data_IF_805318689177
#
_entry.id   IF_805318689177
#
_cell.length_a   1.000
_cell.length_b   1.000
_cell.length_c   1.000
_cell.angle_alpha   90.00
_cell.angle_beta   90.00
_cell.angle_gamma   90.00
#
_symmetry.space_group_name_H-M   'P 1'
#
loop_
_entity.id
_entity.type
_entity.pdbx_description
1 polymer ?
#
# COMPACT_ATOMS: atom_id res chain seq x y z
N UNK A 1 -20.78 21.74 12.07
CA UNK A 1 -19.74 20.78 13.31
C UNK A 1 -20.49 19.34 14.31
N UNK A 2 -20.06 18.67 14.09
CA UNK A 2 -20.99 17.77 14.58
C UNK A 2 -20.29 16.58 15.58
N UNK A 3 -20.81 17.31 16.76
CA UNK A 3 -20.16 16.80 17.99
C UNK A 3 -20.29 15.30 18.62
N UNK A 4 -19.08 14.68 17.96
CA UNK A 4 -19.29 12.99 18.63
C UNK A 4 -19.27 13.25 19.85
N UNK A 5 -20.56 13.19 20.72
CA UNK A 5 -20.62 13.25 22.17
C UNK A 5 -20.33 11.71 22.80
N UNK A 6 -19.00 11.09 22.74
CA UNK A 6 -18.73 9.90 23.73
C UNK A 6 -19.13 10.32 24.85
N UNK A 7 -20.23 9.58 25.60
CA UNK A 7 -20.43 9.50 26.74
C UNK A 7 -19.40 8.66 27.92
N UNK A 8 -18.34 8.63 27.92
CA UNK A 8 -17.17 8.38 28.97
C UNK A 8 -17.59 8.38 30.41
N UNK A 9 -17.29 6.93 30.83
CA UNK A 9 -17.53 6.97 32.55
C UNK A 9 -16.31 8.04 32.96
N UNK A 10 -16.70 8.65 34.35
CA UNK A 10 -16.55 9.67 34.49
C UNK A 10 -15.58 9.64 35.83
N UNK A 11 -14.34 9.54 35.93
CA UNK A 11 -13.27 9.23 37.22
C UNK A 11 -12.29 10.59 36.90
N UNK A 12 -12.51 11.32 37.89
CA UNK A 12 -12.07 13.02 38.39
C UNK A 12 -10.94 12.55 39.02
N UNK A 13 -10.01 13.57 38.01
CA UNK A 13 -8.09 13.78 38.74
C UNK A 13 -8.00 15.23 37.84
N UNK A 14 -7.46 16.21 38.75
CA UNK A 14 -7.44 17.62 38.59
C UNK A 14 -6.18 18.42 38.14
N UNK A 15 -5.81 18.53 37.20
CA UNK A 15 -4.84 18.88 36.99
C UNK A 15 -4.44 20.45 35.50
N UNK A 16 -4.23 21.30 35.96
CA UNK A 16 -4.39 22.80 35.54
C UNK A 16 -2.63 22.70 34.15
N UNK A 17 -2.46 23.66 33.15
CA UNK A 17 -1.88 24.64 32.61
C UNK A 17 -1.31 24.48 31.38
N UNK A 18 -0.67 25.39 31.01
CA UNK A 18 -1.16 26.00 29.57
C UNK A 18 -0.69 26.32 28.50
N UNK A 19 -1.13 26.63 27.05
CA UNK A 19 -0.56 26.91 26.17
C UNK A 19 -1.63 27.71 24.62
N UNK A 20 -1.56 28.83 24.76
CA UNK A 20 -2.44 29.40 23.55
C UNK A 20 -1.51 30.11 22.74
N UNK A 21 -1.65 29.50 20.96
CA UNK A 21 -1.42 31.07 20.28
C UNK A 21 -1.33 30.04 19.15
N UNK A 22 -2.42 30.22 17.91
CA UNK A 22 -2.38 29.87 16.57
C UNK A 22 -3.79 29.91 16.07
N UNK A 23 -3.99 30.94 16.25
CA UNK A 23 -5.90 31.49 15.83
C UNK A 23 -6.38 32.86 14.78
N UNK A 24 -5.58 33.02 14.44
CA UNK A 24 -5.03 33.94 13.37
C UNK A 24 -5.02 34.06 12.41
N UNK A 25 -4.35 32.58 11.50
CA UNK A 25 -4.37 32.48 10.36
C UNK A 25 -5.28 32.31 9.39
N UNK A 26 -6.33 31.84 10.29
CA UNK A 26 -7.74 30.40 9.23
C UNK A 26 -8.49 31.11 8.54
N UNK A 27 -8.46 32.54 8.61
CA UNK A 27 -9.40 33.14 7.75
C UNK A 27 -10.02 34.11 6.91
N UNK A 28 -8.90 34.04 6.05
CA UNK A 28 -8.51 34.27 4.73
C UNK A 28 -8.73 33.55 3.97
N UNK A 29 -8.79 32.16 4.05
CA UNK A 29 -9.02 31.12 2.72
C UNK A 29 -10.17 30.61 2.65
N UNK A 30 -11.71 31.32 3.24
CA UNK A 30 -12.40 30.03 3.58
C UNK A 30 -13.35 31.63 2.62
N UNK A 31 -13.45 31.79 1.23
CA UNK A 31 -14.35 32.83 0.31
C UNK A 31 -13.99 32.41 -0.88
N UNK A 32 -14.80 31.48 -1.20
CA UNK A 32 -14.86 30.65 -2.56
C UNK A 32 -14.89 29.16 -2.76
N UNK A 33 -15.51 28.37 -2.33
CA UNK A 33 -16.07 27.37 -3.07
C UNK A 33 -17.96 27.07 -2.58
N UNK A 34 -17.83 26.82 -4.27
CA UNK A 34 -19.64 26.69 -4.33
C UNK A 34 -20.64 25.41 -3.86
N UNK A 35 -21.27 26.12 -3.47
CA UNK A 35 -22.64 25.29 -3.12
C UNK A 35 -23.25 24.56 -3.67
N UNK A 36 -22.82 24.16 -4.51
CA UNK A 36 -23.53 23.21 -5.59
C UNK A 36 -23.27 21.71 -5.70
N UNK A 37 -22.30 21.18 -4.90
CA UNK A 37 -22.16 19.68 -5.08
C UNK A 37 -22.82 18.40 -4.17
N UNK A 38 -23.52 19.02 -2.95
CA UNK A 38 -24.62 18.42 -2.48
C UNK A 38 -26.02 18.00 -2.57
N UNK A 39 -26.56 18.62 -4.06
CA UNK A 39 -28.02 18.93 -4.48
C UNK A 39 -28.29 17.36 -5.52
N UNK A 40 -27.54 16.30 -4.87
CA UNK A 40 -28.27 14.90 -5.55
C UNK A 40 -28.68 14.00 -4.41
N UNK A 41 -30.24 14.01 -4.12
CA UNK A 41 -31.38 12.75 -3.85
C UNK A 41 -32.69 13.17 -2.83
N UNK A 42 -33.13 14.25 -2.85
CA UNK A 42 -33.95 14.75 -2.67
C UNK A 42 -35.48 15.03 -3.84
N UNK A 43 -35.75 14.18 -4.86
CA UNK A 43 -37.06 14.76 -5.36
C UNK A 43 -38.18 13.38 -5.53
N UNK A 44 -38.91 13.85 -4.71
CA UNK A 44 -39.95 13.42 -4.02
C UNK A 44 -41.17 13.55 -3.96
N UNK A 45 -42.30 13.81 -4.46
CA UNK A 45 -43.55 14.47 -4.29
C UNK A 45 -43.89 15.33 -3.14
N UNK A 46 -44.72 16.21 -3.20
CA UNK A 46 -44.86 16.96 -1.70
C UNK A 46 -46.67 16.51 -1.07
N UNK A 47 -46.18 15.30 -0.07
CA UNK A 47 -47.77 14.94 0.13
C UNK A 47 -47.21 14.80 1.75
N UNK A 48 -47.40 15.46 2.52
CA UNK A 48 -47.69 15.46 3.58
C UNK A 48 -46.22 15.77 4.38
N UNK A 49 -46.17 17.20 5.19
CA UNK A 49 -44.92 16.90 5.74
C UNK A 49 -45.20 16.73 6.99
N UNK A 50 -44.80 15.39 7.91
CA UNK A 50 -44.47 15.50 8.99
C UNK A 50 -44.03 16.60 9.63
N UNK A 51 -44.07 17.00 10.97
CA UNK A 51 -43.52 18.43 11.78
C UNK A 51 -42.18 18.25 11.96
N UNK A 52 -41.44 19.01 11.98
CA UNK A 52 -39.75 18.87 12.48
C UNK A 52 -39.85 17.84 13.86
N UNK A 53 -40.27 16.96 13.75
CA UNK A 53 -39.85 16.42 15.42
C UNK A 53 -38.43 16.09 15.08
N UNK A 54 -37.14 16.49 15.77
CA UNK A 54 -36.49 15.80 15.88
C UNK A 54 -35.28 14.79 15.38
N UNK A 55 -34.72 15.41 14.62
CA UNK A 55 -33.18 14.26 13.95
C UNK A 55 -33.27 13.76 15.10
N UNK A 56 -33.85 12.09 14.89
CA UNK A 56 -34.02 11.54 16.29
C UNK A 56 -32.84 10.82 15.97
N UNK A 57 -31.63 10.60 16.81
CA UNK A 57 -30.25 10.31 16.99
C UNK A 57 -30.28 8.84 17.08
N UNK A 58 -29.95 8.14 16.79
CA UNK A 58 -30.14 6.67 16.97
C UNK A 58 -29.02 6.24 17.57
N UNK A 59 -29.13 5.13 18.57
CA UNK A 59 -27.91 4.78 19.43
C UNK A 59 -26.93 3.07 19.18
N UNK A 60 -26.21 3.17 18.41
CA UNK A 60 -25.39 2.00 18.17
C UNK A 60 -24.86 0.99 19.32
N UNK A 61 -25.00 0.09 19.80
CA UNK A 61 -24.87 -0.74 20.97
C UNK A 61 -23.59 -1.83 20.58
N UNK A 62 -22.54 -1.85 20.78
CA UNK A 62 -20.97 -2.49 20.58
C UNK A 62 -20.88 -3.51 21.39
N UNK A 63 -20.73 -4.72 20.92
CA UNK A 63 -21.11 -6.24 21.87
C UNK A 63 -19.84 -5.63 23.39
N UNK A 64 -19.06 -5.01 23.51
CA UNK A 64 -18.36 -4.23 24.59
C UNK A 64 -19.22 -3.78 25.11
N UNK A 65 -20.64 -3.29 25.20
CA UNK A 65 -21.66 -2.91 25.70
C UNK A 65 -20.98 -1.30 25.25
N UNK A 66 -20.12 -0.45 24.65
CA UNK A 66 -20.45 0.84 24.05
C UNK A 66 -21.43 1.62 23.41
N UNK A 67 -21.80 2.33 24.08
CA UNK A 67 -23.22 3.16 23.43
C UNK A 67 -22.63 4.53 22.76
N UNK A 68 -23.44 4.31 21.05
CA UNK A 68 -22.74 5.38 20.10
C UNK A 68 -24.07 6.29 20.00
N UNK A 69 -24.13 7.34 20.14
CA UNK A 69 -24.52 7.97 19.63
C UNK A 69 -24.96 8.33 17.58
N UNK A 70 -25.42 8.11 17.20
CA UNK A 70 -25.04 8.74 15.16
C UNK A 70 -26.46 9.22 14.71
N UNK A 71 -26.12 9.67 13.58
CA UNK A 71 -26.72 10.35 12.71
C UNK A 71 -27.23 8.81 11.56
N UNK A 72 -27.72 8.02 11.63
CA UNK A 72 -28.07 7.32 10.62
C UNK A 72 -28.27 7.41 9.27
N UNK A 73 -28.87 8.29 8.95
CA UNK A 73 -28.70 8.54 7.26
C UNK A 73 -27.04 8.54 6.97
N UNK A 74 -26.54 9.41 7.45
CA UNK A 74 -25.05 9.58 7.42
C UNK A 74 -24.16 8.12 7.37
N UNK A 75 -24.45 7.16 8.60
CA UNK A 75 -24.21 5.93 8.30
C UNK A 75 -24.43 5.40 7.25
N UNK A 76 -25.36 5.11 6.31
CA UNK A 76 -26.21 4.65 5.25
C UNK A 76 -25.79 5.36 4.23
N UNK A 77 -25.51 6.54 3.84
CA UNK A 77 -24.98 6.92 2.78
C UNK A 77 -23.33 6.48 2.63
N UNK A 78 -22.82 6.44 3.86
CA UNK A 78 -21.36 6.35 3.96
C UNK A 78 -20.91 4.81 3.76
N UNK A 79 -22.01 4.21 4.36
CA UNK A 79 -21.63 2.33 3.77
C UNK A 79 -23.06 1.69 3.87
N UNK A 80 -23.11 0.82 3.15
CA UNK A 80 -24.38 -0.11 2.46
C UNK A 80 -24.68 -1.11 3.57
N UNK A 81 -24.24 -1.39 4.56
CA UNK A 81 -24.47 -2.06 5.45
C UNK A 81 -25.49 -1.24 6.56
N UNK A 82 -25.69 -0.34 6.43
CA UNK A 82 -26.50 0.49 7.15
C UNK A 82 -27.94 0.92 6.45
N UNK A 83 -27.74 0.98 5.10
CA UNK A 83 -28.91 0.75 4.46
C UNK A 83 -30.20 0.07 4.42
N UNK A 84 -29.95 -0.68 4.98
CA UNK A 84 -31.00 -1.71 5.22
C UNK A 84 -31.69 -1.23 6.99
N UNK A 85 -31.15 -0.39 7.60
CA UNK A 85 -31.98 0.25 8.84
C UNK A 85 -32.59 1.62 8.64
N UNK A 86 -31.98 2.00 7.29
CA UNK A 86 -33.23 3.11 7.37
C UNK A 86 -34.95 2.68 7.24
N UNK A 87 -35.34 1.54 7.07
CA UNK A 87 -36.20 1.47 6.92
C UNK A 87 -36.94 1.37 8.69
N UNK A 88 -37.69 2.25 9.01
CA UNK A 88 -38.05 2.32 10.86
C UNK A 88 -38.29 0.68 10.45
N UNK A 89 -38.08 -0.24 11.78
CA UNK A 89 -38.25 -1.28 12.72
C UNK A 89 -38.93 -1.01 14.08
N UNK A 90 -39.89 -1.02 14.12
CA UNK A 90 -40.51 -1.15 15.97
C UNK A 90 -41.18 0.40 15.90
N UNK A 91 -41.86 0.49 17.51
CA UNK A 91 -42.61 1.38 17.67
C UNK A 91 -42.26 2.79 17.13
N UNK A 92 -43.13 4.03 16.62
CA UNK A 92 -42.81 5.07 16.43
C UNK A 92 -42.21 5.87 17.23
N UNK A 93 -42.18 5.65 18.93
CA UNK A 93 -42.43 6.27 20.02
C UNK A 93 -40.77 5.57 20.50
N UNK A 94 -39.57 6.58 20.57
CA UNK A 94 -38.87 6.49 21.56
C UNK A 94 -37.41 6.45 20.86
N UNK A 95 -36.35 6.57 21.57
CA UNK A 95 -35.23 6.23 21.31
C UNK A 95 -35.04 4.50 20.61
N UNK A 96 -34.48 4.91 19.67
CA UNK A 96 -33.84 3.49 18.64
C UNK A 96 -32.42 2.66 18.82
N UNK A 97 -32.52 1.70 19.58
CA UNK A 97 -31.27 1.22 19.85
C UNK A 97 -30.81 0.12 18.85
N UNK A 98 -29.81 -0.07 18.11
CA UNK A 98 -29.49 -1.41 17.19
C UNK A 98 -27.86 -1.92 17.80
N UNK A 99 -27.84 -3.09 18.33
CA UNK A 99 -26.83 -4.02 18.74
C UNK A 99 -25.71 -4.39 17.40
N UNK A 100 -24.83 -4.01 17.33
CA UNK A 100 -23.80 -4.93 16.69
C UNK A 100 -22.78 -5.52 17.16
N UNK A 101 -22.21 -6.84 16.28
CA UNK A 101 -21.22 -7.65 16.60
C UNK A 101 -20.35 -6.92 16.91
N UNK A 102 -19.19 -6.03 16.82
CA UNK A 102 -18.31 -5.36 16.45
C UNK A 102 -17.97 -4.57 18.22
N UNK A 103 -16.61 -4.56 18.23
CA UNK A 103 -16.06 -3.78 19.59
C UNK A 103 -15.92 -2.31 19.25
N UNK A 104 -16.18 -1.96 20.90
CA UNK A 104 -15.99 -0.27 20.35
C UNK A 104 -14.75 0.20 20.09
N UNK A 105 -13.54 -0.43 19.65
CA UNK A 105 -12.85 -0.02 18.83
C UNK A 105 -12.90 -0.02 16.98
N UNK A 106 -13.32 -1.03 16.73
CA UNK A 106 -13.57 -1.05 15.30
C UNK A 106 -14.27 -0.44 15.38
N UNK A 107 -15.97 -0.04 15.84
CA UNK A 107 -16.79 1.19 15.45
C UNK A 107 -16.33 2.26 15.65
N UNK A 108 -15.27 2.73 16.57
CA UNK A 108 -15.05 4.04 16.75
C UNK A 108 -13.74 4.44 15.44
N UNK A 109 -13.28 3.41 15.17
CA UNK A 109 -12.49 3.24 13.98
C UNK A 109 -13.26 3.88 12.65
N UNK A 110 -14.17 2.83 12.53
CA UNK A 110 -15.28 3.20 11.09
C UNK A 110 -16.06 4.85 11.42
N UNK A 111 -16.49 5.25 12.28
CA UNK A 111 -17.16 6.14 13.04
C UNK A 111 -16.12 7.48 12.42
N UNK A 112 -14.55 7.36 12.72
CA UNK A 112 -13.61 8.66 12.40
C UNK A 112 -13.83 8.43 10.86
N UNK A 113 -13.71 7.11 9.84
CA UNK A 113 -13.76 7.35 9.28
C UNK A 113 -14.37 7.65 7.68
N UNK A 114 -16.12 7.84 8.82
CA UNK A 114 -17.09 8.22 8.08
C UNK A 114 -17.50 9.97 8.52
N UNK A 115 -17.02 10.46 9.90
CA UNK A 115 -17.47 11.60 10.47
C UNK A 115 -15.91 12.76 10.11
N UNK A 116 -15.32 12.77 10.39
CA UNK A 116 -14.08 13.24 10.45
C UNK A 116 -13.52 13.81 8.53
N UNK A 117 -13.26 15.00 9.02
CA UNK A 117 -13.07 15.62 7.81
C UNK A 117 -11.17 15.75 7.34
N UNK A 118 -10.89 15.45 7.87
CA UNK A 118 -9.62 15.16 7.98
C UNK A 118 -9.37 13.66 8.41
N UNK A 119 -8.26 12.52 7.53
CA UNK A 119 -8.26 11.03 8.13
C UNK A 119 -8.00 11.30 9.54
N UNK A 120 -8.04 10.31 9.92
CA UNK A 120 -7.79 9.47 11.45
C UNK A 120 -6.18 9.54 11.55
N UNK A 121 -5.53 10.25 12.74
CA UNK A 121 -3.89 10.13 12.48
C UNK A 121 -3.30 8.50 12.70
N UNK A 122 -2.82 8.05 11.70
CA UNK A 122 -2.53 6.54 12.18
C UNK A 122 -0.74 6.40 11.64
N UNK A 123 -0.53 6.26 13.12
CA UNK A 123 1.16 6.41 12.95
C UNK A 123 1.82 5.17 12.96
N UNK A 124 1.16 4.14 13.02
CA UNK A 124 1.81 2.85 12.77
C UNK A 124 0.84 1.91 11.42
N UNK A 125 1.86 1.04 10.98
CA UNK A 125 1.10 -0.39 9.68
C UNK A 125 0.35 -1.10 10.37
N UNK A 126 0.58 -1.47 11.59
CA UNK A 126 -0.62 -2.28 12.37
C UNK A 126 -2.24 -1.73 12.37
N UNK A 127 -2.03 -0.37 12.98
CA UNK A 127 -3.36 1.01 13.21
C UNK A 127 -3.77 1.05 11.38
N UNK A 128 -2.86 1.18 10.37
CA UNK A 128 -3.26 1.04 9.20
C UNK A 128 -3.95 -0.13 8.56
N UNK A 129 -3.19 -1.42 8.63
CA UNK A 129 -3.49 -2.70 8.18
C UNK A 129 -5.12 -2.88 9.32
N UNK A 130 -5.51 -2.55 10.88
CA UNK A 130 -7.01 -2.49 11.34
C UNK A 130 -7.46 -1.34 11.20
N UNK A 131 -7.64 -0.41 9.93
CA UNK A 131 -8.10 1.04 9.39
C UNK A 131 -8.74 0.30 8.04
N UNK A 132 -7.91 -0.40 7.55
CA UNK A 132 -8.56 -0.92 6.43
C UNK A 132 -9.07 -2.41 6.28
N UNK A 133 -8.94 -3.06 7.51
CA UNK A 133 -9.64 -3.74 8.09
C UNK A 133 -11.52 -3.40 8.30
N UNK A 134 -11.29 -2.88 9.24
CA UNK A 134 -12.32 -1.78 9.22
C UNK A 134 -13.30 -0.74 8.11
N UNK A 135 -12.55 -0.53 7.06
CA UNK A 135 -13.16 0.02 5.56
C UNK A 135 -13.52 -0.66 4.76
N UNK A 136 -12.73 -2.27 4.71
CA UNK A 136 -13.43 -3.49 4.16
C UNK A 136 -15.00 -4.08 4.49
N UNK A 137 -14.92 -4.30 5.72
CA UNK A 137 -15.90 -4.52 6.70
C UNK A 137 -17.43 -3.94 6.24
N UNK A 138 -17.04 -2.85 6.78
CA UNK A 138 -18.43 -1.81 6.16
C UNK A 138 -18.76 -1.29 4.87
N UNK A 139 -17.69 -1.80 3.69
CA UNK A 139 -17.97 -1.63 2.64
C UNK A 139 -17.43 0.23 2.09
N UNK A 140 -16.63 0.83 3.43
CA UNK A 140 -15.54 2.06 2.77
C UNK A 140 -14.91 2.28 1.57
N UNK A 141 -14.93 2.22 0.24
CA UNK A 141 -14.15 1.90 -0.83
C UNK A 141 -12.97 3.11 -1.42
N UNK A 142 -14.03 4.38 -0.88
CA UNK A 142 -13.22 5.60 -1.07
C UNK A 142 -11.64 5.80 0.48
N UNK A 143 -12.57 5.53 1.44
CA UNK A 143 -11.60 5.38 2.73
C UNK A 143 -10.13 4.21 2.63
N UNK A 144 -10.31 3.29 1.81
CA UNK A 144 -9.37 2.44 1.75
C UNK A 144 -8.72 2.88 0.87
N UNK A 145 -9.45 3.91 -0.53
CA UNK A 145 -8.32 3.83 -1.51
C UNK A 145 -6.72 5.57 -0.72
N UNK A 146 -7.62 6.04 0.27
CA UNK A 146 -6.97 7.39 1.23
C UNK A 146 -6.72 6.34 1.82
N UNK A 147 -6.30 5.64 2.43
CA UNK A 147 -5.55 5.10 3.40
C UNK A 147 -4.19 4.41 3.09
N UNK A 148 -4.52 3.83 1.75
CA UNK A 148 -3.83 3.28 0.93
C UNK A 148 -2.24 4.40 0.22
N UNK A 149 -3.41 5.47 -0.10
CA UNK A 149 -2.16 6.51 0.03
C UNK A 149 -1.30 7.29 1.12
N UNK A 150 -1.42 6.75 2.14
CA UNK A 150 -0.38 6.74 3.34
C UNK A 150 0.61 6.52 3.27
N UNK A 151 0.82 5.02 2.22
CA UNK A 151 1.74 4.21 1.99
C UNK A 151 3.16 4.94 1.19
N UNK A 152 2.37 5.82 0.23
CA UNK A 152 3.41 6.81 -0.53
C UNK A 152 3.27 8.07 -0.48
N UNK A 153 2.79 8.55 0.76
CA UNK A 153 2.77 9.78 1.23
C UNK A 153 3.89 9.95 1.92
N UNK A 154 4.94 10.50 1.67
CA UNK A 154 6.44 11.24 2.57
C UNK A 154 5.99 11.58 3.54
N UNK A 155 4.94 12.70 3.64
CA UNK A 155 4.52 13.06 5.17
C UNK A 155 3.90 12.54 6.52
N UNK A 156 3.69 11.07 5.75
CA UNK A 156 2.80 9.90 6.99
C UNK A 156 3.23 8.92 7.31
N UNK A 157 3.44 8.76 8.65
CA UNK A 157 4.20 7.76 9.43
C UNK A 157 4.56 6.56 9.31
N UNK A 158 3.67 6.04 8.48
CA UNK A 158 3.39 4.56 7.73
C UNK A 158 4.16 4.75 6.26
N UNK A 159 4.46 5.78 6.07
CA UNK A 159 5.09 5.83 4.68
C UNK A 159 6.45 4.45 4.52
N UNK A 160 6.40 4.21 3.25
CA UNK A 160 7.27 2.75 2.60
C UNK A 160 8.41 3.34 2.80
N UNK A 161 9.04 3.90 2.68
CA UNK A 161 10.60 4.43 3.25
C UNK A 161 10.78 4.36 4.80
N UNK A 162 9.91 4.52 5.75
CA UNK A 162 10.19 4.49 6.91
C UNK A 162 10.52 2.95 7.19
N UNK A 163 9.61 2.59 6.94
CA UNK A 163 9.72 0.50 7.33
C UNK A 163 9.25 -0.05 6.21
N UNK A 164 9.96 -0.45 4.74
CA UNK A 164 9.59 -1.03 4.00
C UNK A 164 8.92 -2.77 4.49
N UNK A 165 9.49 -3.20 5.23
CA UNK A 165 9.17 -3.96 5.80
C UNK A 165 7.81 -4.30 6.38
N UNK A 166 7.49 -3.48 7.11
CA UNK A 166 5.71 -3.64 7.47
C UNK A 166 5.31 -3.00 6.26
N UNK A 167 5.37 -1.86 5.51
CA UNK A 167 4.83 -1.97 4.42
C UNK A 167 4.63 -2.89 3.47
N UNK A 168 5.60 -3.84 3.10
CA UNK A 168 5.51 -4.96 2.27
C UNK A 168 4.46 -5.78 2.65
N UNK A 169 4.22 -5.92 3.92
CA UNK A 169 3.62 -6.75 4.39
C UNK A 169 2.26 -6.51 4.23
N UNK A 170 1.92 -5.42 4.93
CA UNK A 170 0.60 -4.31 4.34
C UNK A 170 0.12 -4.57 2.77
N UNK A 171 0.81 -4.46 2.24
CA UNK A 171 0.93 -3.90 0.98
C UNK A 171 0.04 -5.59 0.50
N UNK A 172 1.15 -6.67 0.77
CA UNK A 172 0.80 -7.65 0.31
C UNK A 172 -0.21 -8.53 0.76
N UNK A 173 -0.89 -8.24 2.06
CA UNK A 173 -2.41 -8.71 2.67
C UNK A 173 -3.45 -7.56 2.29
N UNK A 174 -3.19 -6.81 1.29
CA UNK A 174 -4.26 -6.01 0.46
C UNK A 174 -4.09 -5.96 -0.86
N UNK A 175 -3.45 -7.03 -1.24
CA UNK A 175 -3.12 -6.66 -2.61
C UNK A 175 -2.48 -5.33 -3.47
N UNK A 176 -1.67 -4.43 -2.68
CA UNK A 176 -1.55 -3.43 -3.04
C UNK A 176 -0.18 -3.20 -3.91
N UNK A 177 -0.65 -3.86 -5.34
CA UNK A 177 0.76 -4.41 -6.13
C UNK A 177 1.84 -3.19 -6.30
N UNK A 178 1.52 -2.51 -6.31
CA UNK A 178 2.33 -0.83 -6.43
C UNK A 178 3.05 -0.54 -5.60
N UNK A 179 2.69 -0.16 -4.24
CA UNK A 179 3.32 -0.21 -2.86
C UNK A 179 3.89 -1.51 -2.08
N UNK A 180 3.49 -2.63 -2.67
CA UNK A 180 4.45 -3.82 -2.40
C UNK A 180 5.54 -4.00 -3.18
N UNK A 181 5.69 -3.53 -4.18
CA UNK A 181 7.02 -3.71 -5.32
C UNK A 181 7.97 -2.52 -5.07
N UNK A 182 7.44 -1.24 -4.64
CA UNK A 182 8.13 -0.36 -4.30
C UNK A 182 8.95 -1.05 -2.77
N UNK A 183 8.15 -1.38 -1.52
CA UNK A 183 8.91 -1.85 -0.38
C UNK A 183 9.66 -2.92 -1.02
N UNK A 184 9.47 -3.73 -1.61
CA UNK A 184 10.29 -4.44 -1.98
C UNK A 184 11.35 -4.43 -2.26
N UNK A 185 11.80 -3.20 -3.52
CA UNK A 185 13.04 -2.92 -3.84
C UNK A 185 13.94 -2.59 -2.84
N UNK A 186 13.19 -1.26 -1.90
CA UNK A 186 13.91 -1.17 -0.70
C UNK A 186 14.30 -2.50 -0.03
N UNK A 187 13.49 -3.14 0.27
CA UNK A 187 14.03 -4.59 1.24
C UNK A 187 15.07 -5.58 0.22
N UNK A 188 15.27 -5.50 -0.59
CA UNK A 188 16.45 -5.96 -1.52
C UNK A 188 17.65 -5.41 -1.20
N UNK A 189 17.39 -3.82 -1.11
CA UNK A 189 18.91 -3.59 -0.57
C UNK A 189 19.38 -3.42 0.32
N UNK A 190 18.51 -3.41 1.31
CA UNK A 190 18.57 -3.45 3.17
C UNK A 190 18.56 -4.84 3.33
N UNK A 191 18.07 -5.93 3.17
CA UNK A 191 18.15 -7.32 3.59
C UNK A 191 19.53 -8.07 2.84
N UNK A 192 20.36 -8.14 3.96
CA UNK A 192 21.42 -9.07 4.09
C UNK A 192 20.80 -10.42 3.88
N UNK A 193 21.03 -11.48 3.21
CA UNK A 193 20.36 -12.69 3.35
C UNK A 193 21.46 -13.54 3.74
N UNK A 194 23.14 -13.30 3.61
CA UNK A 194 23.78 -13.29 4.23
C UNK A 194 24.33 -13.55 5.58
N UNK A 195 23.50 -12.43 6.08
CA UNK A 195 23.49 -11.97 7.59
C UNK A 195 22.46 -13.10 8.25
N UNK A 196 23.36 -14.25 9.23
CA UNK A 196 22.65 -15.36 10.04
C UNK A 196 21.29 -14.46 10.99
N UNK A 197 22.11 -13.60 11.39
CA UNK A 197 20.89 -13.02 12.39
C UNK A 197 19.24 -12.80 11.90
N UNK A 198 19.67 -12.16 10.59
CA UNK A 198 18.87 -11.60 10.08
C UNK A 198 18.28 -12.90 9.45
N UNK A 199 18.54 -13.42 8.96
CA UNK A 199 17.90 -14.91 8.14
C UNK A 199 17.41 -15.20 9.91
N UNK A 200 17.45 -15.96 10.51
CA UNK A 200 16.74 -16.15 11.71
C UNK A 200 15.30 -14.84 12.20
N UNK A 201 15.63 -13.69 12.19
CA UNK A 201 14.74 -12.77 12.45
C UNK A 201 13.71 -12.91 11.55
N UNK A 202 14.16 -12.77 10.03
CA UNK A 202 13.01 -13.75 8.71
C UNK A 202 12.45 -15.13 9.06
N UNK A 203 13.20 -16.14 10.01
CA UNK A 203 12.44 -17.42 10.45
C UNK A 203 11.52 -17.34 11.15
N UNK A 204 11.97 -16.88 12.28
CA UNK A 204 11.50 -16.23 13.85
C UNK A 204 10.26 -15.64 13.24
N UNK A 205 9.22 -15.16 12.66
CA UNK A 205 7.70 -14.86 12.05
C UNK A 205 7.39 -15.34 10.82
N UNK A 206 6.15 -15.51 11.01
CA UNK A 206 5.44 -15.90 9.62
C UNK A 206 5.10 -14.95 8.60
N UNK A 207 4.95 -13.12 8.97
CA UNK A 207 5.32 -12.60 8.14
C UNK A 207 6.90 -12.27 7.00
N UNK A 208 8.50 -12.40 8.25
CA UNK A 208 9.06 -12.98 7.23
C UNK A 208 9.25 -13.78 6.74
N UNK A 209 9.03 -15.32 6.87
CA UNK A 209 8.73 -16.42 5.83
C UNK A 209 8.10 -15.57 4.71
N UNK A 210 6.74 -15.45 4.62
CA UNK A 210 6.66 -14.95 3.37
C UNK A 210 7.19 -13.20 2.71
N UNK A 211 7.86 -12.73 3.42
CA UNK A 211 9.06 -11.79 2.99
C UNK A 211 10.01 -12.70 2.00
N UNK A 212 11.00 -13.87 2.98
CA UNK A 212 11.95 -14.29 2.75
C UNK A 212 11.48 -15.52 1.48
N UNK A 213 10.39 -15.77 0.94
CA UNK A 213 9.84 -16.72 0.41
C UNK A 213 9.77 -15.68 -1.26
N UNK A 214 9.27 -14.50 -1.10
CA UNK A 214 8.77 -13.71 -2.00
C UNK A 214 10.61 -13.04 -2.43
N UNK A 215 11.61 -12.88 -1.83
CA UNK A 215 12.73 -12.26 -2.06
C UNK A 215 13.66 -13.33 -2.63
N UNK A 216 13.34 -14.82 -2.50
CA UNK A 216 13.85 -16.13 -2.91
C UNK A 216 12.79 -16.08 -3.97
N UNK A 217 11.51 -16.11 -4.36
CA UNK A 217 10.96 -15.94 -5.82
C UNK A 217 11.61 -15.36 -6.84
N UNK A 218 11.48 -14.23 -6.14
CA UNK A 218 11.96 -12.85 -6.99
C UNK A 218 13.40 -13.10 -7.46
N UNK A 219 13.97 -13.69 -6.90
CA UNK A 219 15.41 -13.77 -7.18
C UNK A 219 15.94 -14.84 -8.26
N UNK A 220 14.90 -16.42 -7.83
CA UNK A 220 14.83 -17.52 -8.60
C UNK A 220 14.79 -16.93 -9.78
N UNK A 221 13.19 -16.41 -9.54
CA UNK A 221 12.94 -15.61 -11.15
C UNK A 221 14.08 -15.13 -12.00
N UNK A 222 14.44 -14.15 -11.63
CA UNK A 222 15.90 -13.90 -11.63
C UNK A 222 16.76 -14.12 -12.97
N UNK A 223 17.18 -15.17 -11.64
CA UNK A 223 18.27 -15.84 -12.14
C UNK A 223 17.58 -16.71 -12.99
N UNK A 224 16.60 -17.62 -13.33
CA UNK A 224 16.18 -18.58 -14.14
C UNK A 224 15.76 -17.75 -15.71
N UNK A 225 15.43 -16.60 -15.69
CA UNK A 225 15.30 -15.69 -16.73
C UNK A 225 16.57 -15.44 -17.60
N UNK A 226 18.07 -15.02 -16.72
CA UNK A 226 18.97 -14.40 -16.82
C UNK A 226 19.88 -15.67 -17.76
N UNK A 227 19.90 -17.04 -16.96
CA UNK A 227 20.65 -18.36 -17.10
C UNK A 227 19.92 -19.18 -18.39
N UNK A 228 18.25 -18.90 -18.29
CA UNK A 228 17.72 -19.47 -19.57
C UNK A 228 17.46 -18.97 -20.78
N UNK A 229 18.36 -18.39 -20.78
CA UNK A 229 18.54 -16.76 -22.33
C UNK A 229 18.49 -18.22 -23.46
N UNK A 230 18.29 -17.81 -24.81
CA UNK A 230 18.20 -18.61 -25.66
C UNK A 230 19.66 -17.83 -26.78
N UNK A 231 20.26 -16.98 -26.41
CA UNK A 231 21.78 -16.30 -26.78
C UNK A 231 22.72 -17.63 -25.94
N UNK A 232 22.10 -18.22 -24.83
CA UNK A 232 23.37 -19.17 -24.36
C UNK A 232 23.24 -20.45 -25.30
N UNK A 233 22.34 -20.76 -26.31
CA UNK A 233 22.61 -21.74 -26.97
C UNK A 233 23.90 -21.46 -27.47
N UNK A 234 24.56 -22.76 -27.94
CA UNK A 234 26.11 -23.01 -28.21
C UNK A 234 25.87 -22.79 -30.13
N UNK A 235 24.92 -22.93 -30.77
CA UNK A 235 24.72 -22.39 -31.89
C UNK A 235 24.71 -21.21 -32.19
N UNK A 236 24.90 -20.51 -31.43
CA UNK A 236 24.53 -19.11 -31.33
C UNK A 236 26.00 -18.32 -31.88
N UNK A 237 26.08 -17.48 -32.87
CA UNK A 237 27.08 -16.85 -33.24
C UNK A 237 28.10 -15.91 -32.21
N UNK A 238 27.41 -15.81 -30.78
CA UNK A 238 27.94 -15.02 -29.63
C UNK A 238 28.95 -15.85 -28.80
N UNK A 239 29.24 -17.19 -29.18
CA UNK A 239 30.17 -17.90 -28.48
C UNK A 239 31.49 -17.81 -28.86
N UNK A 240 32.90 -17.15 -28.16
CA UNK A 240 33.94 -17.06 -28.28
C UNK A 240 34.70 -18.67 -28.27
N UNK A 241 35.03 -19.14 -29.39
CA UNK A 241 35.89 -20.40 -29.41
C UNK A 241 37.16 -20.29 -29.05
N UNK A 242 38.14 -18.97 -28.80
CA UNK A 242 39.87 -19.19 -28.05
C UNK A 242 39.33 -19.06 -26.62
N UNK A 243 38.36 -18.69 -26.10
CA UNK A 243 38.07 -19.03 -24.49
C UNK A 243 38.30 -20.47 -24.53
N UNK A 244 39.12 -21.12 -23.36
CA UNK A 244 39.40 -21.94 -22.66
C UNK A 244 37.91 -22.73 -22.18
N UNK A 245 37.67 -21.74 -21.46
CA UNK A 245 35.95 -22.46 -20.48
C UNK A 245 35.03 -21.35 -21.23
N UNK A 246 34.31 -21.82 -22.03
CA UNK A 246 33.13 -21.72 -22.49
C UNK A 246 32.09 -21.31 -22.01
N UNK A 247 32.47 -21.45 -20.67
CA UNK A 247 32.21 -21.39 -19.18
C UNK A 247 32.60 -20.04 -19.02
N UNK A 248 33.15 -18.95 -19.41
CA UNK A 248 33.01 -17.43 -19.41
C UNK A 248 32.02 -16.96 -20.70
N UNK A 249 31.13 -17.59 -20.66
CA UNK A 249 29.99 -17.20 -21.74
C UNK A 249 29.92 -15.90 -21.01
N UNK A 250 30.26 -14.29 -21.42
CA UNK A 250 30.25 -13.41 -21.10
C UNK A 250 28.69 -12.88 -20.62
N UNK A 251 27.55 -13.81 -20.90
CA UNK A 251 26.34 -13.20 -20.97
C UNK A 251 26.00 -13.55 -19.67
N UNK A 252 26.48 -14.79 -19.22
CA UNK A 252 26.12 -15.05 -17.59
C UNK A 252 27.37 -14.05 -16.58
N UNK A 253 28.47 -13.73 -17.64
CA UNK A 253 29.28 -12.72 -16.36
C UNK A 253 28.30 -11.41 -16.32
N UNK A 254 27.86 -10.73 -17.21
CA UNK A 254 26.76 -9.75 -17.67
C UNK A 254 25.58 -9.97 -16.66
N UNK A 255 25.37 -10.82 -16.71
CA UNK A 255 24.23 -11.69 -16.18
C UNK A 255 24.51 -11.46 -14.56
N UNK A 256 24.98 -11.95 -14.13
CA UNK A 256 26.07 -12.45 -12.67
C UNK A 256 26.04 -10.15 -12.06
N UNK A 257 26.58 -9.41 -13.04
CA UNK A 257 26.93 -8.10 -12.76
C UNK A 257 25.52 -7.24 -12.81
N UNK A 258 24.51 -7.51 -13.70
CA UNK A 258 23.37 -7.64 -13.56
C UNK A 258 22.47 -7.82 -12.26
N UNK A 259 22.48 -8.72 -11.96
CA UNK A 259 22.47 -9.36 -10.80
C UNK A 259 22.88 -8.80 -9.86
N UNK A 260 23.62 -8.70 -9.61
CA UNK A 260 24.52 -7.77 -8.17
C UNK A 260 24.29 -6.68 -8.16
N UNK A 261 24.33 -5.63 -9.54
CA UNK A 261 23.80 -4.65 -9.62
C UNK A 261 22.30 -4.27 -8.97
N UNK A 262 21.10 -4.78 -9.71
CA UNK A 262 20.07 -4.59 -8.81
C UNK A 262 19.59 -5.71 -7.79
N UNK A 263 20.44 -6.09 -7.18
CA UNK A 263 20.44 -6.81 -5.78
C UNK A 263 21.19 -5.52 -4.86
N UNK A 264 21.89 -4.87 -5.52
CA UNK A 264 22.78 -3.76 -4.21
C UNK A 264 21.68 -2.57 -4.92
N UNK A 265 20.83 -1.96 -5.62
CA UNK A 265 20.59 -1.11 -5.63
C UNK A 265 19.21 -0.59 -6.68
N UNK A 266 17.85 -0.11 -6.16
CA UNK A 266 16.73 -0.37 -6.65
C UNK A 266 16.55 0.86 -8.13
N UNK A 267 17.77 1.34 -8.43
CA UNK A 267 17.73 2.14 -9.86
C UNK A 267 18.00 1.23 -10.97
N UNK A 268 17.38 1.61 -12.21
CA UNK A 268 17.74 0.88 -13.36
C UNK A 268 19.09 1.14 -13.76
N UNK A 269 19.89 0.09 -13.31
CA UNK A 269 21.12 0.26 -13.33
C UNK A 269 21.34 0.42 -15.32
N UNK A 270 22.42 1.16 -15.58
CA UNK A 270 23.06 1.84 -17.23
C UNK A 270 23.59 0.19 -17.88
N UNK A 271 23.38 -0.66 -17.48
CA UNK A 271 23.29 -2.23 -17.49
C UNK A 271 22.86 -3.06 -18.71
N UNK A 272 22.17 -2.01 -19.43
CA UNK A 272 21.40 -2.62 -20.34
C UNK A 272 21.62 -2.21 -21.91
N UNK A 273 23.06 -2.00 -21.76
CA UNK A 273 23.61 -1.40 -23.40
C UNK A 273 25.04 -2.56 -23.42
N UNK A 274 25.31 -2.02 -24.77
CA UNK A 274 26.27 -2.64 -25.43
C UNK A 274 27.66 -2.52 -24.61
N UNK A 275 27.36 -1.32 -24.16
CA UNK A 275 28.89 -0.64 -23.32
C UNK A 275 28.94 -1.80 -21.90
N UNK A 276 27.96 -2.41 -21.17
CA UNK A 276 28.02 -2.92 -20.27
C UNK A 276 28.53 -4.28 -20.82
N UNK A 277 28.03 -4.77 -21.85
CA UNK A 277 28.41 -5.92 -22.04
C UNK A 277 29.84 -6.25 -22.50
N UNK A 278 30.49 -5.02 -23.16
CA UNK A 278 31.95 -4.99 -23.42
C UNK A 278 32.74 -4.80 -22.39
N UNK A 279 32.37 -4.01 -21.07
CA UNK A 279 33.12 -4.22 -19.79
C UNK A 279 33.36 -5.36 -19.20
N UNK A 280 32.36 -6.65 -19.11
CA UNK A 280 32.50 -7.74 -18.57
C UNK A 280 33.64 -8.77 -19.43
N UNK A 281 33.64 -7.80 -20.64
CA UNK A 281 34.18 -9.24 -21.61
C UNK A 281 35.89 -8.36 -21.69
N UNK A 282 36.86 -9.39 -20.85
CA UNK A 282 38.28 -9.13 -20.99
C UNK A 282 38.72 -10.01 -22.28
N UNK A 283 38.28 -10.66 -22.90
CA UNK A 283 38.67 -11.77 -24.59
C UNK A 283 38.74 -10.67 -25.32
N UNK A 284 39.48 -10.08 -26.15
CA UNK A 284 39.36 -9.25 -27.53
C UNK A 284 38.54 -9.74 -28.87
N UNK A 285 38.59 -10.97 -28.53
CA UNK A 285 37.57 -11.87 -29.66
C UNK A 285 36.33 -11.95 -29.23
N UNK A 286 35.70 -11.99 -28.02
CA UNK A 286 34.61 -11.75 -27.64
C UNK A 286 33.97 -10.70 -27.69
N UNK A 287 34.76 -9.53 -27.62
CA UNK A 287 34.48 -7.91 -27.74
C UNK A 287 34.13 -7.86 -29.15
N UNK A 288 34.95 -8.28 -30.14
CA UNK A 288 34.90 -8.37 -31.88
C UNK A 288 33.74 -9.32 -31.64
N UNK A 289 33.25 -10.02 -31.62
CA UNK A 289 32.41 -11.05 -31.72
C UNK A 289 30.98 -10.00 -31.56
N UNK A 290 30.86 -9.78 -29.81
CA UNK A 290 29.76 -8.86 -29.57
C UNK A 290 29.83 -7.55 -30.61
N UNK A 291 30.65 -6.70 -30.75
CA UNK A 291 30.63 -5.48 -31.41
C UNK A 291 30.09 -5.92 -33.02
N UNK A 292 30.21 -6.86 -33.83
CA UNK A 292 29.94 -7.31 -34.78
C UNK A 292 28.61 -7.79 -34.67
N UNK A 293 27.78 -8.59 -33.79
CA UNK A 293 26.41 -8.90 -33.82
C UNK A 293 25.75 -7.82 -32.48
N UNK A 294 26.49 -6.72 -31.99
CA UNK A 294 25.76 -5.59 -31.61
C UNK A 294 24.33 -5.27 -31.07
N UNK A 295 23.95 -5.59 -32.52
CA UNK A 295 21.99 -4.76 -32.83
C UNK A 295 21.29 -6.21 -32.46
N UNK A 296 21.47 -7.72 -32.35
CA UNK A 296 21.38 -8.57 -31.84
C UNK A 296 21.55 -9.11 -30.13
N UNK A 297 22.19 -8.43 -29.76
CA UNK A 297 22.52 -7.93 -28.36
C UNK A 297 22.18 -7.13 -27.44
N UNK A 298 21.74 -5.96 -27.93
CA UNK A 298 20.51 -4.31 -27.43
C UNK A 298 19.62 -4.81 -27.80
N UNK A 299 18.91 -5.93 -28.83
CA UNK A 299 17.81 -6.41 -28.67
C UNK A 299 17.18 -7.05 -27.99
N UNK A 300 18.13 -8.10 -27.85
CA UNK A 300 18.17 -9.01 -26.46
C UNK A 300 18.15 -8.65 -25.07
N UNK A 301 18.82 -7.25 -24.96
CA UNK A 301 19.04 -6.60 -23.91
C UNK A 301 17.88 -5.84 -23.34
N UNK A 302 17.41 -5.35 -24.32
CA UNK A 302 15.89 -4.65 -24.38
C UNK A 302 15.18 -5.64 -24.05
N UNK A 303 14.90 -6.94 -24.71
CA UNK A 303 14.26 -7.67 -24.11
C UNK A 303 13.53 -8.41 -22.91
N UNK A 304 15.04 -8.66 -22.31
CA UNK A 304 15.59 -8.83 -20.88
C UNK A 304 14.97 -7.79 -19.74
N UNK A 305 14.84 -6.50 -20.51
CA UNK A 305 14.18 -5.22 -19.52
C UNK A 305 13.33 -5.34 -19.43
N UNK A 306 12.35 -5.31 -20.96
CA UNK A 306 11.31 -5.38 -20.74
C UNK A 306 10.51 -6.25 -20.01
N UNK A 307 10.74 -7.21 -19.93
CA UNK A 307 10.33 -8.73 -19.50
C UNK A 307 10.79 -8.43 -17.88
N UNK A 308 11.48 -7.69 -17.70
CA UNK A 308 12.02 -7.58 -15.94
C UNK A 308 10.96 -6.17 -15.53
N UNK A 309 10.48 -5.33 -16.71
CA UNK A 309 9.90 -4.27 -16.38
C UNK A 309 8.04 -5.06 -16.29
N UNK A 310 7.74 -5.95 -17.10
CA UNK A 310 6.49 -6.42 -17.15
C UNK A 310 6.39 -7.02 -15.95
N UNK A 311 7.13 -8.02 -15.24
CA UNK A 311 7.47 -8.90 -14.12
C UNK A 311 7.33 -7.60 -12.53
N UNK A 312 7.23 -6.23 -12.74
CA UNK A 312 7.31 -5.25 -11.92
C UNK A 312 9.23 -5.60 -10.93
N UNK A 313 10.20 -6.31 -12.03
CA UNK A 313 11.00 -6.06 -11.82
C UNK A 313 12.20 -5.18 -11.08
N UNK A 314 11.99 -4.68 -12.80
CA UNK A 314 12.76 -2.97 -13.10
C UNK A 314 11.47 -2.15 -13.37
N UNK A 315 11.60 -0.93 -12.52
CA UNK A 315 10.27 0.48 -13.11
C UNK A 315 11.59 1.59 -13.77
#
# INVERSE_FOLDING_TARGET
MVFINMVLPTTTMTGTSPGMKLQVAFNTLVSKQSTDDFALALALPPSSIPSPTATQDTYICTSDLGVYQVHFPILACASPMFVGFLTPRGPAYGPKFYDIADDSASFCCFLSLVYSRDLPAISTFSGLDYALTVARKYGLALSAKILRGLLSDPGSWVYVENDPWSAFLVAQQWGFINEMNTASRKLVGQVDLTDDGTLERLQASESGIKVLAWLVARQTKLATRLLSSPLSDPSTPLVCFSCPDTVFNWINAWAQNLYKALSASAETPELFGLASALEVVECEECREIIIKNAKVVETWMRSVRDDLKSDGVLY
#
